data_IF_749873342106
#
_entry.id   IF_749873342106
#
_cell.length_a   1.000
_cell.length_b   1.000
_cell.length_c   1.000
_cell.angle_alpha   90.00
_cell.angle_beta   90.00
_cell.angle_gamma   90.00
#
_symmetry.space_group_name_H-M   'P 1'
#
loop_
_entity.id
_entity.type
_entity.pdbx_description
1 polymer ?
#
# COMPACT_ATOMS: atom_id res chain seq x y z
N UNK A 1 7.72 -19.59 35.71
CA UNK A 1 7.00 -18.51 34.93
C UNK A 1 6.85 -17.50 35.36
N UNK A 2 7.68 -16.32 34.63
CA UNK A 2 7.73 -14.95 35.01
C UNK A 2 6.82 -14.00 34.17
N UNK A 3 6.45 -12.98 34.27
CA UNK A 3 5.32 -12.10 34.08
C UNK A 3 6.04 -11.22 32.81
N UNK A 4 5.98 -11.01 31.90
CA UNK A 4 6.43 -10.43 30.55
C UNK A 4 5.98 -9.28 30.27
N UNK A 5 4.85 -9.63 30.84
CA UNK A 5 3.43 -8.46 29.68
C UNK A 5 2.80 -7.89 30.30
N UNK A 6 2.21 -6.80 30.60
CA UNK A 6 0.76 -6.98 31.44
C UNK A 6 0.07 -5.38 30.45
N UNK A 7 -1.20 -6.26 29.50
CA UNK A 7 -1.76 -5.04 28.53
C UNK A 7 -3.16 -5.35 29.23
N UNK A 8 -3.88 -4.37 28.20
CA UNK A 8 -5.71 -4.48 28.27
C UNK A 8 -6.11 -5.30 28.64
N UNK A 9 -5.58 -6.04 27.66
CA UNK A 9 -6.60 -7.80 27.23
C UNK A 9 -5.96 -9.04 28.48
N UNK A 10 -4.65 -8.63 29.20
CA UNK A 10 -3.90 -9.60 30.55
C UNK A 10 -2.71 -9.56 31.02
N UNK A 11 -2.58 -10.15 31.43
CA UNK A 11 -0.95 -10.75 31.63
C UNK A 11 -0.37 -12.05 30.94
N UNK A 12 0.93 -11.63 30.51
CA UNK A 12 1.31 -12.36 29.39
C UNK A 12 2.85 -12.78 30.13
N UNK A 13 2.97 -14.31 30.50
CA UNK A 13 4.12 -15.20 31.09
C UNK A 13 4.84 -16.09 30.18
N UNK A 14 6.29 -15.68 30.50
CA UNK A 14 7.49 -16.56 30.37
C UNK A 14 7.30 -18.33 30.93
N UNK A 15 7.24 -19.09 30.18
CA UNK A 15 7.40 -20.24 30.61
C UNK A 15 7.58 -21.29 29.73
N UNK A 16 8.96 -22.11 30.54
CA UNK A 16 9.41 -22.91 29.75
C UNK A 16 9.69 -24.75 30.23
N UNK A 17 9.15 -25.44 29.43
CA UNK A 17 8.74 -26.88 29.62
C UNK A 17 9.74 -27.61 29.49
N UNK A 18 9.82 -29.13 30.18
CA UNK A 18 10.40 -29.72 30.51
C UNK A 18 11.48 -30.38 29.55
N UNK A 19 10.84 -30.30 28.15
CA UNK A 19 11.66 -30.42 26.98
C UNK A 19 12.79 -29.37 26.88
N UNK A 20 12.51 -28.29 27.25
CA UNK A 20 13.01 -26.80 26.80
C UNK A 20 12.82 -26.26 25.93
N UNK A 21 11.55 -26.33 25.24
CA UNK A 21 10.91 -25.22 24.75
C UNK A 21 10.44 -24.37 25.36
N UNK A 22 9.97 -22.85 24.75
CA UNK A 22 9.60 -21.73 25.82
C UNK A 22 8.24 -21.26 25.34
N UNK A 23 7.48 -20.90 25.66
CA UNK A 23 5.91 -20.56 25.48
C UNK A 23 5.91 -19.28 26.28
N UNK A 24 5.22 -18.68 25.37
CA UNK A 24 4.32 -17.39 25.93
C UNK A 24 3.23 -17.61 26.08
N UNK A 25 2.88 -17.27 27.35
CA UNK A 25 0.79 -17.85 28.69
C UNK A 25 0.46 -16.20 28.70
N UNK A 26 -0.40 -16.07 27.67
CA UNK A 26 -1.16 -14.90 28.18
C UNK A 26 -2.49 -15.58 28.81
N UNK A 27 -2.69 -14.51 29.81
CA UNK A 27 -4.32 -15.21 31.07
C UNK A 27 -4.54 -13.90 31.08
N UNK A 28 -5.57 -14.37 30.36
CA UNK A 28 -6.86 -13.01 29.91
C UNK A 28 -7.67 -12.44 31.82
N UNK A 29 -7.69 -11.31 31.55
CA UNK A 29 -8.18 -10.41 33.05
C UNK A 29 -9.45 -10.94 32.96
N UNK A 30 -9.57 -11.63 34.26
CA UNK A 30 -11.35 -12.21 34.94
C UNK A 30 -12.02 -11.44 36.07
N UNK A 31 -12.31 -10.14 35.28
CA UNK A 31 -12.87 -9.34 36.43
C UNK A 31 -14.42 -9.35 36.51
N UNK A 32 -15.38 -9.68 37.90
CA UNK A 32 -16.94 -10.34 38.02
C UNK A 32 -18.08 -9.50 37.42
N UNK A 33 -17.73 -8.03 36.87
CA UNK A 33 -18.49 -7.12 36.59
C UNK A 33 -18.70 -6.42 35.48
N UNK A 34 -19.49 -7.20 34.45
CA UNK A 34 -19.97 -6.55 32.87
C UNK A 34 -18.50 -6.22 32.10
N UNK A 35 -17.38 -6.32 32.56
CA UNK A 35 -16.17 -6.32 31.19
C UNK A 35 -15.72 -7.78 30.92
N UNK A 36 -16.47 -9.04 31.16
CA UNK A 36 -16.44 -9.85 31.36
C UNK A 36 -16.85 -10.84 30.08
N UNK A 37 -17.96 -9.80 29.43
CA UNK A 37 -18.17 -10.10 27.72
C UNK A 37 -17.22 -9.81 26.53
N UNK A 38 -16.35 -8.53 27.11
CA UNK A 38 -15.41 -8.46 25.95
C UNK A 38 -14.24 -8.96 25.68
N UNK A 39 -13.39 -9.40 27.22
CA UNK A 39 -12.64 -10.45 27.40
C UNK A 39 -12.73 -11.88 26.42
N UNK A 40 -14.10 -11.81 27.20
CA UNK A 40 -14.40 -13.26 26.06
C UNK A 40 -14.61 -13.16 24.51
N UNK A 41 -14.86 -12.32 24.19
CA UNK A 41 -15.31 -12.17 22.94
C UNK A 41 -13.95 -12.09 22.27
N UNK A 42 -12.74 -11.13 22.68
CA UNK A 42 -11.54 -10.61 22.72
C UNK A 42 -10.83 -12.53 22.58
N UNK A 43 -11.08 -13.15 23.61
CA UNK A 43 -10.84 -14.64 23.72
C UNK A 43 -10.97 -15.48 22.53
N UNK A 44 -12.38 -14.98 22.39
CA UNK A 44 -12.99 -16.42 21.11
C UNK A 44 -12.84 -15.84 20.01
N UNK A 45 -12.56 -14.39 19.74
CA UNK A 45 -11.70 -14.06 18.05
C UNK A 45 -10.04 -14.67 18.01
N UNK A 46 -9.62 -14.32 19.03
CA UNK A 46 -8.14 -14.68 18.65
C UNK A 46 -7.81 -15.83 18.63
N UNK A 47 -8.67 -17.12 18.91
CA UNK A 47 -8.93 -18.58 18.67
C UNK A 47 -8.90 -18.88 17.30
N UNK A 48 -10.54 -18.17 17.08
CA UNK A 48 -10.97 -17.87 15.61
C UNK A 48 -9.73 -17.85 14.61
N UNK A 49 -9.47 -16.75 14.97
CA UNK A 49 -8.27 -16.22 14.15
C UNK A 49 -7.20 -17.10 13.57
N UNK A 50 -6.45 -17.60 15.27
CA UNK A 50 -5.24 -18.07 14.99
C UNK A 50 -5.39 -19.41 14.50
N UNK A 51 -6.57 -20.28 14.57
CA UNK A 51 -6.73 -21.58 14.24
C UNK A 51 -6.91 -21.59 12.71
N UNK A 52 -7.29 -20.55 12.20
CA UNK A 52 -7.39 -20.39 10.57
C UNK A 52 -6.22 -19.83 9.35
N UNK A 53 -5.28 -19.01 10.69
CA UNK A 53 -4.14 -18.38 10.08
C UNK A 53 -3.13 -19.17 10.14
N UNK A 54 -2.43 -19.10 9.24
CA UNK A 54 -0.82 -20.10 9.43
C UNK A 54 0.14 -19.57 8.26
N UNK A 55 0.62 -18.13 8.56
CA UNK A 55 1.46 -17.71 8.16
C UNK A 55 3.20 -16.75 8.14
N UNK A 56 3.86 -17.04 7.75
CA UNK A 56 5.36 -16.87 8.49
C UNK A 56 5.51 -15.41 9.11
N UNK A 57 4.60 -14.56 8.94
CA UNK A 57 4.71 -13.20 9.89
C UNK A 57 3.22 -13.32 10.73
N UNK A 58 2.74 -13.97 11.53
CA UNK A 58 1.56 -14.20 12.09
C UNK A 58 2.23 -15.17 13.19
N UNK A 59 2.08 -14.59 14.91
CA UNK A 59 2.17 -15.34 15.78
C UNK A 59 1.43 -17.05 15.40
N UNK A 60 2.38 -18.20 16.12
CA UNK A 60 1.47 -19.20 16.46
C UNK A 60 1.19 -19.69 17.43
N UNK A 61 -0.49 -19.48 17.43
CA UNK A 61 -0.93 -20.56 18.80
C UNK A 61 -0.49 -21.54 18.65
N UNK A 62 -0.17 -22.39 20.14
CA UNK A 62 0.12 -23.46 19.76
C UNK A 62 -1.12 -24.27 21.08
N UNK A 63 -1.78 -23.88 21.78
CA UNK A 63 -2.58 -24.18 22.16
C UNK A 63 -3.49 -23.40 22.94
N UNK A 64 -4.52 -23.19 23.86
CA UNK A 64 -5.72 -22.37 24.29
C UNK A 64 -6.39 -23.40 25.79
N UNK A 65 -6.55 -22.87 26.75
CA UNK A 65 -7.28 -23.57 27.81
C UNK A 65 -8.59 -22.25 28.51
N UNK A 66 -9.76 -23.17 28.53
CA UNK A 66 -10.70 -22.21 29.47
C UNK A 66 -11.32 -22.92 29.92
N UNK A 67 -11.15 -23.44 31.42
CA UNK A 67 -11.74 -23.52 32.39
C UNK A 67 -11.78 -22.51 33.83
N UNK A 68 -13.24 -22.42 34.11
CA UNK A 68 -14.23 -21.61 34.86
C UNK A 68 -13.49 -20.49 34.42
N UNK A 69 -13.32 -19.12 35.51
CA UNK A 69 -12.64 -17.91 35.13
C UNK A 69 -11.65 -17.48 34.64
N UNK A 70 -10.60 -18.86 34.43
CA UNK A 70 -9.38 -18.83 33.71
C UNK A 70 -9.41 -19.19 32.39
N UNK A 71 -8.48 -18.31 31.43
CA UNK A 71 -8.50 -18.53 30.16
C UNK A 71 -7.43 -17.93 30.16
N UNK A 72 -6.62 -19.08 29.30
CA UNK A 72 -5.24 -18.87 28.56
C UNK A 72 -5.03 -18.88 27.03
N UNK A 73 -4.07 -18.74 26.56
CA UNK A 73 -3.54 -18.47 25.25
C UNK A 73 -2.35 -18.48 25.49
N UNK A 74 -1.87 -19.64 24.22
CA UNK A 74 -0.20 -20.36 24.77
C UNK A 74 0.50 -20.17 23.10
N UNK A 75 0.96 -19.26 23.01
CA UNK A 75 1.72 -19.10 22.15
C UNK A 75 2.86 -19.47 22.15
N UNK A 76 4.17 -19.33 20.84
CA UNK A 76 5.60 -19.06 20.38
C UNK A 76 6.02 -18.06 21.02
N UNK A 77 7.08 -18.08 22.26
CA UNK A 77 8.07 -17.30 22.45
C UNK A 77 8.07 -16.70 21.34
N UNK A 78 8.50 -15.07 21.75
CA UNK A 78 9.02 -14.15 20.83
C UNK A 78 10.26 -13.35 21.18
N UNK A 79 11.32 -14.11 21.74
CA UNK A 79 12.16 -13.79 22.43
C UNK A 79 12.99 -12.30 22.34
N UNK A 80 12.40 -11.31 20.99
CA UNK A 80 13.02 -9.94 21.03
C UNK A 80 11.77 -8.76 21.79
N UNK A 81 10.54 -9.72 22.20
CA UNK A 81 9.41 -9.15 22.71
C UNK A 81 8.91 -8.19 21.46
N UNK A 82 8.24 -7.26 21.91
CA UNK A 82 7.68 -6.10 21.20
C UNK A 82 8.74 -5.03 20.07
N UNK A 83 7.93 -5.06 18.81
CA UNK A 83 8.50 -3.58 18.36
C UNK A 83 8.75 -2.37 18.99
N UNK A 84 7.47 -2.12 19.69
CA UNK A 84 6.78 -1.06 20.44
C UNK A 84 8.55 -1.06 21.53
N UNK A 85 8.68 -1.99 22.36
CA UNK A 85 9.65 -2.40 23.24
C UNK A 85 10.84 -1.78 22.87
N UNK A 86 11.97 -2.24 21.77
CA UNK A 86 12.85 -2.21 20.85
C UNK A 86 13.11 -0.45 20.80
N UNK A 87 11.87 0.10 19.94
CA UNK A 87 12.29 0.96 19.37
C UNK A 87 11.80 2.28 20.86
N UNK A 88 11.58 1.98 21.77
CA UNK A 88 11.65 2.28 22.75
C UNK A 88 13.09 2.48 23.57
N UNK A 89 13.91 1.56 23.84
CA UNK A 89 14.96 1.44 24.39
C UNK A 89 16.27 2.29 22.61
N UNK A 90 17.07 3.04 23.60
CA UNK A 90 18.13 3.72 22.95
C UNK A 90 19.00 2.46 21.62
N UNK A 91 19.79 1.48 22.56
CA UNK A 91 20.69 0.83 22.17
C UNK A 91 19.93 -0.33 21.30
N UNK A 92 18.56 -1.30 21.68
CA UNK A 92 18.16 -1.63 20.67
C UNK A 92 17.52 -1.21 19.36
N UNK A 93 16.76 -0.28 19.37
CA UNK A 93 16.37 0.97 18.33
C UNK A 93 17.64 1.16 16.79
N UNK A 94 19.04 1.30 17.63
CA UNK A 94 20.01 1.21 17.02
C UNK A 94 20.90 0.14 16.40
N UNK A 95 20.75 -0.99 17.45
CA UNK A 95 20.63 -2.58 16.40
C UNK A 95 19.77 -2.62 15.66
N UNK A 96 18.50 -2.18 15.62
CA UNK A 96 17.57 -2.00 14.32
C UNK A 96 17.59 -0.98 12.91
N UNK A 97 18.83 -1.29 12.59
CA UNK A 97 19.06 -0.48 11.38
C UNK A 97 17.82 -0.57 10.17
N UNK A 98 18.45 0.00 8.70
CA UNK A 98 17.19 -0.01 8.01
C UNK A 98 17.35 -1.17 7.15
N UNK A 99 18.30 -2.07 6.81
CA UNK A 99 17.87 -3.12 6.54
C UNK A 99 16.68 -4.05 7.22
N UNK A 100 16.98 -4.30 8.54
CA UNK A 100 16.08 -4.59 9.71
C UNK A 100 14.66 -4.28 9.44
N UNK A 101 14.74 -2.71 9.64
CA UNK A 101 13.37 -2.13 9.84
C UNK A 101 12.48 -2.32 8.36
N UNK A 102 13.44 -2.44 7.44
CA UNK A 102 12.61 -2.39 6.17
C UNK A 102 12.28 -3.93 6.51
N UNK A 103 12.74 -5.22 6.50
CA UNK A 103 12.40 -6.50 6.67
C UNK A 103 11.06 -6.72 7.25
N UNK A 104 10.99 -5.83 8.71
CA UNK A 104 10.14 -5.71 9.45
C UNK A 104 8.57 -5.11 8.98
N UNK A 105 8.85 -3.68 7.83
CA UNK A 105 7.97 -3.40 7.27
C UNK A 105 7.15 -4.41 6.30
N UNK A 106 8.03 -5.12 5.81
CA UNK A 106 8.01 -6.31 4.83
C UNK A 106 7.25 -7.17 5.33
N UNK A 107 7.10 -7.75 6.41
CA UNK A 107 7.01 -9.09 7.27
C UNK A 107 5.65 -8.87 7.89
N UNK A 108 5.34 -7.69 8.18
CA UNK A 108 3.55 -6.94 8.68
C UNK A 108 2.91 -7.21 7.23
N UNK A 109 3.79 -6.20 5.97
CA UNK A 109 2.69 -6.21 4.86
C UNK A 109 2.42 -7.27 4.09
N UNK A 110 3.50 -8.25 4.40
CA UNK A 110 3.03 -9.69 4.12
C UNK A 110 1.75 -10.32 4.52
N UNK A 111 1.94 -10.44 5.82
CA UNK A 111 0.92 -10.63 6.64
C UNK A 111 -0.53 -10.55 6.81
N UNK A 112 -0.73 -8.80 6.32
CA UNK A 112 -1.86 -8.31 6.57
C UNK A 112 -2.44 -8.76 5.01
N UNK A 113 -1.58 -8.58 3.79
CA UNK A 113 -1.89 -9.12 2.23
C UNK A 113 -2.30 -10.98 2.03
N UNK A 114 -1.57 -11.35 3.26
CA UNK A 114 -2.62 -12.83 3.23
C UNK A 114 -4.13 -12.87 4.10
N UNK A 115 -3.90 -12.26 4.99
CA UNK A 115 -5.29 -11.45 6.25
C UNK A 115 -6.26 -11.08 5.09
N UNK A 116 -5.90 -10.52 4.22
CA UNK A 116 -7.05 -9.73 3.44
C UNK A 116 -7.73 -10.44 2.27
N UNK A 117 -6.46 -10.94 1.91
CA UNK A 117 -7.00 -11.30 -0.01
C UNK A 117 -6.64 -13.06 -0.23
N UNK A 118 -5.84 -13.40 0.59
CA UNK A 118 -5.68 -14.78 0.71
C UNK A 118 -6.80 -15.76 1.44
N UNK A 119 -7.63 -15.41 2.37
CA UNK A 119 -8.37 -15.76 3.52
C UNK A 119 -9.74 -15.59 2.24
N UNK A 120 -10.64 -16.43 2.82
CA UNK A 120 -12.34 -16.47 2.70
C UNK A 120 -12.85 -17.07 3.77
N UNK A 121 -13.59 -16.29 4.44
CA UNK A 121 -13.66 -14.77 4.80
C UNK A 121 -12.39 -14.01 4.65
N UNK A 122 -12.53 -13.11 4.00
CA UNK A 122 -11.21 -11.75 4.79
C UNK A 122 -11.07 -11.36 6.40
N UNK A 123 -9.84 -11.61 7.23
CA UNK A 123 -9.72 -11.55 8.20
C UNK A 123 -9.33 -9.89 8.40
N UNK A 124 -9.48 -9.20 9.08
CA UNK A 124 -9.41 -7.86 9.43
C UNK A 124 -8.72 -7.69 11.05
N UNK A 125 -7.51 -7.14 11.09
CA UNK A 125 -7.01 -7.01 12.64
C UNK A 125 -7.76 -6.37 13.29
N UNK A 126 -8.01 -4.59 12.84
CA UNK A 126 -8.40 -3.81 13.89
C UNK A 126 -7.21 -3.35 14.71
N UNK A 127 -6.57 -3.66 15.02
CA UNK A 127 -5.46 -3.05 16.36
C UNK A 127 -3.98 -3.37 15.58
N UNK A 128 -3.39 -3.26 14.46
CA UNK A 128 -1.90 -2.98 14.03
C UNK A 128 -1.17 -1.93 14.74
N UNK A 129 -0.34 -2.04 15.22
CA UNK A 129 0.43 -1.06 16.24
C UNK A 129 2.06 -1.97 16.32
N UNK A 130 2.90 -1.66 16.86
CA UNK A 130 4.37 -1.55 17.08
C UNK A 130 3.83 -2.51 18.75
N UNK A 131 3.13 -2.39 19.39
CA UNK A 131 3.14 -3.16 20.67
C UNK A 131 2.52 -4.93 20.12
N UNK A 132 1.99 -5.04 18.85
CA UNK A 132 1.33 -5.75 18.66
C UNK A 132 2.08 -6.46 17.42
N UNK A 133 3.25 -5.87 17.05
CA UNK A 133 4.28 -6.77 16.59
C UNK A 133 5.20 -7.10 17.17
N UNK A 134 5.20 -8.72 17.39
CA UNK A 134 6.75 -9.50 17.89
C UNK A 134 7.72 -9.36 17.09
N UNK A 135 8.98 -9.68 17.40
CA UNK A 135 10.12 -10.19 17.01
C UNK A 135 10.69 -11.23 17.73
N UNK A 136 11.33 -11.91 16.46
CA UNK A 136 11.68 -12.98 16.97
C UNK A 136 13.59 -13.11 16.87
N UNK A 137 13.97 -14.10 17.75
CA UNK A 137 15.62 -13.89 17.38
C UNK A 137 16.68 -13.65 16.21
N UNK A 138 15.71 -13.54 14.99
CA UNK A 138 16.30 -13.23 13.45
C UNK A 138 15.88 -11.75 13.30
N UNK A 139 14.89 -11.51 14.01
CA UNK A 139 14.14 -9.89 14.00
C UNK A 139 13.38 -10.34 12.78
N UNK A 140 12.64 -11.10 12.82
CA UNK A 140 11.82 -10.80 11.64
C UNK A 140 10.29 -10.90 12.75
N UNK A 141 9.55 -10.43 11.93
CA UNK A 141 8.30 -10.01 12.20
C UNK A 141 7.20 -10.75 12.09
N UNK A 142 6.34 -10.55 13.50
CA UNK A 142 5.25 -11.19 13.77
C UNK A 142 3.71 -10.89 14.23
N UNK A 143 3.03 -10.64 13.66
CA UNK A 143 1.84 -9.84 13.43
C UNK A 143 0.70 -10.89 15.16
N UNK A 144 0.41 -10.16 16.01
CA UNK A 144 0.18 -10.65 17.45
C UNK A 144 -1.01 -10.01 17.79
N UNK A 145 -1.69 -10.41 18.50
CA UNK A 145 -3.18 -9.73 19.69
C UNK A 145 -4.24 -9.37 18.86
N UNK A 146 -5.04 -11.14 18.28
CA UNK A 146 -6.03 -10.92 17.29
C UNK A 146 -7.19 -11.39 17.78
N UNK A 147 -7.48 -10.49 19.29
CA UNK A 147 -8.43 -10.54 20.13
C UNK A 147 -9.67 -9.23 19.67
N UNK A 148 -8.90 -8.42 19.02
CA UNK A 148 -10.52 -7.73 18.17
C UNK A 148 -10.28 -7.76 16.46
N UNK A 149 -9.91 -8.68 16.50
CA UNK A 149 -9.98 -9.48 14.79
C UNK A 149 -11.47 -9.56 14.35
N UNK A 150 -11.60 -9.73 13.27
CA UNK A 150 -13.08 -9.70 12.82
C UNK A 150 -13.12 -10.78 11.19
N UNK A 151 -13.99 -11.37 11.08
CA UNK A 151 -13.92 -12.05 9.75
C UNK A 151 -14.80 -11.41 9.17
N UNK A 152 -14.66 -10.76 7.94
CA UNK A 152 -16.04 -10.08 6.45
C UNK A 152 -16.58 -10.89 6.27
N UNK A 153 -17.51 -12.07 7.11
CA UNK A 153 -18.50 -13.05 6.54
C UNK A 153 -19.63 -12.08 5.27
N UNK A 154 -19.96 -12.87 4.14
CA UNK A 154 -21.09 -12.22 3.72
C UNK A 154 -22.45 -11.95 3.72
N UNK A 155 -22.63 -12.21 4.95
CA UNK A 155 -23.75 -13.00 5.69
C UNK A 155 -23.80 -12.22 7.09
N UNK A 156 -22.86 -11.19 7.41
CA UNK A 156 -22.68 -10.52 8.38
C UNK A 156 -22.25 -9.34 8.17
N UNK A 157 -23.00 -8.08 9.58
CA UNK A 157 -22.73 -6.80 9.56
C UNK A 157 -21.20 -6.58 9.78
N UNK A 158 -20.89 -5.69 8.85
CA UNK A 158 -19.32 -5.02 9.28
C UNK A 158 -19.09 -4.06 10.28
N UNK A 159 -20.36 -3.58 10.88
CA UNK A 159 -20.37 -2.75 11.86
C UNK A 159 -20.03 -3.55 13.48
N UNK A 160 -19.44 -2.58 13.88
CA UNK A 160 -18.94 -3.08 15.47
C UNK A 160 -17.94 -1.89 16.07
N UNK A 161 -18.14 -1.79 17.43
CA UNK A 161 -17.61 -1.19 18.32
C UNK A 161 -16.67 -0.96 17.68
N UNK A 162 -16.19 0.30 18.00
CA UNK A 162 -14.56 1.04 18.13
C UNK A 162 -13.54 0.08 18.59
N UNK A 163 -12.60 -0.29 17.98
CA UNK A 163 -11.38 -0.96 18.99
C UNK A 163 -9.92 -0.89 18.10
N UNK A 164 -8.79 -0.79 18.59
CA UNK A 164 -7.99 -0.63 18.66
C UNK A 164 -7.10 0.49 19.18
N UNK A 165 -5.94 0.77 18.89
CA UNK A 165 -5.10 1.46 19.54
C UNK A 165 -5.34 2.78 19.35
N UNK A 166 -4.96 4.01 19.82
CA UNK A 166 -4.95 5.77 20.30
C UNK A 166 -3.95 5.89 19.63
N UNK A 167 -3.93 6.56 18.05
CA UNK A 167 -3.14 7.28 17.26
C UNK A 167 -2.85 6.36 16.23
N UNK A 168 -3.41 4.99 16.04
CA UNK A 168 -3.48 4.31 14.94
C UNK A 168 -4.69 3.71 14.22
N UNK A 169 -5.50 4.34 14.78
CA UNK A 169 -7.29 4.25 14.37
C UNK A 169 -7.51 4.98 13.53
N UNK A 170 -7.73 4.40 12.24
CA UNK A 170 -8.56 5.34 11.12
C UNK A 170 -9.29 6.21 11.20
N UNK A 171 -9.46 7.31 10.72
CA UNK A 171 -10.36 8.23 10.98
C UNK A 171 -11.93 8.14 10.93
N UNK A 172 -12.33 7.33 9.41
CA UNK A 172 -13.58 6.84 9.36
C UNK A 172 -14.45 6.02 10.55
N UNK A 173 -13.61 5.16 11.66
CA UNK A 173 -14.29 4.60 12.54
C UNK A 173 -14.75 5.33 13.02
N UNK A 174 -14.38 6.48 13.48
CA UNK A 174 -14.70 7.42 14.36
C UNK A 174 -16.43 7.86 14.06
N UNK A 175 -17.26 7.56 12.66
CA UNK A 175 -18.14 8.28 12.18
C UNK A 175 -19.05 7.67 11.13
N UNK A 176 -18.20 6.10 11.25
CA UNK A 176 -18.65 4.73 10.01
C UNK A 176 -19.39 4.19 11.00
N UNK A 177 -17.88 3.86 11.91
CA UNK A 177 -18.43 2.60 12.72
C UNK A 177 -18.07 1.37 11.59
N UNK A 178 -17.93 0.88 10.81
CA UNK A 178 -18.13 -0.01 9.62
C UNK A 178 -16.54 -0.53 9.55
N UNK A 179 -16.03 -1.48 9.66
CA UNK A 179 -14.76 -2.30 9.22
C UNK A 179 -14.67 -2.52 8.21
N UNK A 180 -13.33 -2.38 7.72
CA UNK A 180 -13.19 -2.81 6.26
C UNK A 180 -11.42 -3.07 6.03
N UNK A 181 -10.64 -3.58 5.20
CA UNK A 181 -9.60 -4.15 5.09
C UNK A 181 -8.63 -2.45 5.04
N UNK A 182 -9.42 -1.61 4.86
CA UNK A 182 -8.72 0.02 4.71
C UNK A 182 -8.59 -0.07 5.90
N UNK A 183 -9.25 0.08 7.30
CA UNK A 183 -8.68 -0.14 8.53
C UNK A 183 -7.05 -0.22 9.27
N UNK A 184 -7.07 -1.37 8.65
CA UNK A 184 -5.68 -2.26 8.41
C UNK A 184 -4.33 -1.51 7.92
N UNK A 185 -4.92 -1.26 7.04
CA UNK A 185 -3.84 -0.40 6.05
C UNK A 185 -3.57 0.77 6.67
N UNK A 186 -4.64 1.74 6.66
CA UNK A 186 -4.45 3.38 7.84
C UNK A 186 -3.73 2.78 8.84
N UNK A 187 -3.84 1.93 9.46
CA UNK A 187 -2.46 1.18 10.89
C UNK A 187 -1.61 1.03 10.55
N UNK A 188 -1.30 0.61 9.55
CA UNK A 188 -0.10 -0.01 8.69
C UNK A 188 0.70 1.41 8.10
N UNK A 189 0.18 2.40 7.56
CA UNK A 189 0.66 3.21 7.91
C UNK A 189 0.98 4.23 8.65
N UNK A 190 0.31 3.85 9.94
CA UNK A 190 1.04 4.77 10.96
C UNK A 190 2.76 4.02 11.56
N UNK A 191 2.19 2.56 11.58
CA UNK A 191 3.21 1.83 12.07
C UNK A 191 4.42 2.03 11.02
N UNK A 192 4.78 1.88 9.59
CA UNK A 192 5.50 2.26 9.05
C UNK A 192 6.39 3.52 9.36
N UNK A 193 5.35 4.71 9.48
CA UNK A 193 5.91 6.03 9.97
C UNK A 193 6.79 5.51 10.91
N UNK A 194 6.31 5.24 12.10
CA UNK A 194 7.37 5.02 13.69
C UNK A 194 7.96 3.92 13.78
N UNK A 195 8.12 3.06 12.54
CA UNK A 195 9.91 2.32 12.29
C UNK A 195 10.16 3.38 11.82
N UNK A 196 10.19 3.84 10.83
CA UNK A 196 10.96 5.23 10.31
C UNK A 196 11.56 6.01 10.86
N UNK A 197 11.02 6.53 11.85
CA UNK A 197 11.05 7.90 12.57
C UNK A 197 11.21 7.41 13.75
N UNK A 198 11.34 6.35 14.28
CA UNK A 198 11.96 5.62 15.75
C UNK A 198 10.58 5.73 16.53
N UNK A 199 10.09 6.42 16.44
CA UNK A 199 9.25 7.40 17.12
C UNK A 199 7.51 7.14 16.90
N UNK A 200 6.35 7.34 17.60
CA UNK A 200 5.24 7.28 17.31
C UNK A 200 5.16 8.40 16.76
N UNK A 201 4.42 8.73 14.97
CA UNK A 201 4.11 10.23 14.52
C UNK A 201 3.77 11.27 15.59
N UNK A 202 2.29 10.96 15.86
CA UNK A 202 1.87 11.60 17.26
C UNK A 202 0.89 12.84 16.41
N UNK A 203 1.07 14.24 16.83
CA UNK A 203 0.42 15.03 15.61
C UNK A 203 0.92 15.07 14.38
N UNK A 204 1.97 14.74 13.71
CA UNK A 204 2.43 14.79 12.56
C UNK A 204 1.58 14.37 11.48
N UNK A 205 0.84 13.07 12.02
CA UNK A 205 -0.75 12.60 11.54
C UNK A 205 -1.31 13.68 11.13
N UNK A 206 -1.88 14.50 11.54
CA UNK A 206 -2.50 15.77 11.23
C UNK A 206 -2.06 16.59 10.38
N UNK A 207 -0.92 16.56 9.95
CA UNK A 207 0.05 17.76 9.18
C UNK A 207 0.43 16.77 7.71
N UNK A 208 -0.04 15.36 7.43
CA UNK A 208 0.46 14.54 6.64
C UNK A 208 0.03 15.37 5.12
N UNK A 209 -0.60 15.80 5.38
CA UNK A 209 -0.97 16.81 3.46
C UNK A 209 0.38 17.61 2.87
N UNK A 210 0.76 18.35 4.72
CA UNK A 210 1.83 19.10 4.04
C UNK A 210 3.44 18.58 4.07
N UNK A 211 3.12 17.57 4.66
CA UNK A 211 3.92 16.24 4.79
C UNK A 211 4.58 16.25 3.02
N UNK A 212 3.83 15.55 2.30
CA UNK A 212 3.18 15.53 0.60
C UNK A 212 3.80 16.15 -0.06
N UNK A 213 4.33 17.46 -0.04
CA UNK A 213 4.30 18.74 -0.97
C UNK A 213 6.30 18.59 -0.24
N UNK A 214 6.72 18.06 1.10
CA UNK A 214 8.01 18.53 1.35
C UNK A 214 9.43 17.43 1.67
N UNK A 215 9.42 16.86 0.07
CA UNK A 215 10.05 15.70 0.08
C UNK A 215 11.49 16.35 0.47
N UNK A 216 12.44 17.24 0.79
CA UNK A 216 13.72 17.60 0.80
C UNK A 216 13.90 17.44 2.90
N UNK A 217 12.63 17.69 3.56
CA UNK A 217 12.98 17.34 4.91
C UNK A 217 12.79 15.91 5.29
N UNK A 218 12.63 14.63 4.36
CA UNK A 218 12.93 13.06 4.74
C UNK A 218 13.72 13.09 5.46
N UNK A 219 15.15 13.95 5.36
CA UNK A 219 16.27 13.41 6.00
C UNK A 219 15.95 13.58 7.95
N UNK A 220 15.10 15.17 7.98
CA UNK A 220 14.75 15.32 9.05
C UNK A 220 13.86 14.12 10.23
N UNK A 221 13.09 13.94 9.30
CA UNK A 221 12.13 12.94 10.10
C UNK A 221 12.07 11.02 10.35
N UNK A 222 13.62 10.93 9.65
CA UNK A 222 14.07 9.40 9.90
C UNK A 222 14.83 9.10 11.34
N UNK A 223 14.58 8.47 11.86
CA UNK A 223 15.54 8.11 13.08
C UNK A 223 17.15 8.74 13.18
N UNK A 224 16.85 9.45 14.20
CA UNK A 224 18.65 10.14 14.10
C UNK A 224 19.51 9.23 14.67
N UNK A 225 19.06 8.23 15.63
CA UNK A 225 20.00 7.47 15.57
C UNK A 225 20.56 6.19 14.73
N UNK A 226 20.36 6.16 13.52
CA UNK A 226 20.67 5.86 12.49
C UNK A 226 21.12 6.36 11.80
N UNK A 227 22.26 5.79 10.93
CA UNK A 227 23.36 6.63 10.36
C UNK A 227 22.65 6.70 8.34
N UNK A 228 22.97 7.49 7.94
CA UNK A 228 22.45 7.64 6.61
C UNK A 228 22.36 6.31 5.88
N UNK A 229 21.55 5.91 5.08
CA UNK A 229 21.22 4.44 4.08
C UNK A 229 22.56 4.89 3.15
N UNK A 230 23.61 3.97 3.58
CA UNK A 230 25.07 3.77 2.41
C UNK A 230 24.68 3.34 1.70
N UNK A 231 23.93 1.98 1.07
CA UNK A 231 23.99 1.40 0.17
C UNK A 231 22.49 2.11 -0.73
N UNK A 232 22.94 1.48 -2.13
CA UNK A 232 22.29 2.49 -2.95
C UNK A 232 20.92 1.82 -3.07
N UNK A 233 20.75 0.32 -2.70
CA UNK A 233 19.34 -0.01 -2.12
C UNK A 233 17.99 0.55 -1.84
N UNK A 234 19.39 0.53 -0.33
CA UNK A 234 18.59 1.38 1.03
C UNK A 234 18.36 2.83 0.42
N UNK A 235 18.83 3.53 -0.24
CA UNK A 235 18.82 5.15 -0.58
C UNK A 235 17.31 5.11 -1.65
N UNK A 236 16.89 4.00 -2.26
CA UNK A 236 15.70 4.13 -2.92
C UNK A 236 14.40 3.83 -2.39
N UNK A 237 14.87 2.50 -1.29
CA UNK A 237 13.84 1.83 -0.88
C UNK A 237 13.37 2.52 0.55
N UNK A 238 13.72 3.83 1.25
CA UNK A 238 13.45 4.71 1.96
C UNK A 238 12.38 5.41 1.80
N UNK A 239 12.35 6.58 0.94
CA UNK A 239 11.24 7.45 -0.22
C UNK A 239 10.41 6.71 -0.11
N UNK A 240 10.40 4.97 -0.83
CA UNK A 240 9.44 4.38 -1.68
C UNK A 240 8.27 3.78 -0.16
N UNK A 241 9.02 3.35 0.91
CA UNK A 241 8.31 2.71 2.23
C UNK A 241 7.72 4.03 2.75
N UNK A 242 8.21 5.30 2.87
CA UNK A 242 7.39 6.53 3.34
C UNK A 242 6.30 6.84 2.41
N UNK A 243 6.75 6.87 1.17
CA UNK A 243 5.15 6.82 0.22
C UNK A 243 3.99 6.03 0.41
N UNK A 244 4.86 4.97 0.04
CA UNK A 244 3.35 4.15 0.97
C UNK A 244 2.88 4.08 2.46
N UNK A 245 3.53 4.65 3.05
CA UNK A 245 2.74 4.98 4.46
C UNK A 245 2.27 6.23 3.99
N UNK A 246 2.42 7.43 3.45
CA UNK A 246 1.47 8.68 3.36
C UNK A 246 0.51 7.75 2.43
N UNK A 247 0.42 7.12 1.40
CA UNK A 247 -0.42 6.49 0.37
C UNK A 247 -1.65 5.91 1.52
N UNK A 248 -1.13 4.94 2.54
CA UNK A 248 -2.13 4.04 3.66
C UNK A 248 -2.63 5.39 4.43
N UNK A 249 -1.83 6.37 4.56
CA UNK A 249 -2.84 7.19 6.04
C UNK A 249 -3.73 8.10 4.89
N UNK A 250 -4.47 7.89 3.67
CA UNK A 250 -5.18 8.68 2.83
C UNK A 250 -6.46 8.76 4.19
N UNK A 251 -6.73 9.89 3.91
CA UNK A 251 -8.27 10.06 4.47
C UNK A 251 -9.13 9.64 4.17
N UNK A 252 -9.91 9.39 2.71
CA UNK A 252 -10.75 8.61 2.24
C UNK A 252 -10.07 6.70 2.15
N UNK A 253 -10.74 5.80 2.71
CA UNK A 253 -10.63 4.77 2.78
C UNK A 253 -10.14 3.90 0.73
N UNK A 254 -11.06 4.30 0.50
CA UNK A 254 -11.21 3.85 -1.22
C UNK A 254 -9.80 4.29 -1.77
N UNK A 255 -8.85 5.75 -1.66
CA UNK A 255 -7.47 6.24 -2.01
C UNK A 255 -6.89 5.24 -1.24
N UNK A 256 -6.71 4.55 -0.54
CA UNK A 256 -5.54 3.87 0.24
C UNK A 256 -5.50 2.34 -0.53
N UNK A 257 -4.40 2.04 -1.11
CA UNK A 257 -4.25 0.81 -2.06
C UNK A 257 -4.12 -0.88 -0.78
N UNK A 258 -4.94 -1.37 -1.19
CA UNK A 258 -5.43 -2.85 -1.05
C UNK A 258 -3.64 -3.45 -0.55
N UNK A 259 -3.40 -3.86 0.72
CA UNK A 259 -2.67 -4.82 1.05
C UNK A 259 -1.82 -5.60 0.35
N UNK A 260 -2.18 -6.45 -1.06
CA UNK A 260 -1.43 -7.06 -2.17
C UNK A 260 -1.00 -6.01 -2.21
N UNK A 261 -1.47 -4.70 -3.04
CA UNK A 261 -0.64 -4.17 -3.99
C UNK A 261 0.90 -3.41 -3.04
N UNK A 262 0.64 -3.05 -1.87
CA UNK A 262 1.32 -2.79 -0.76
C UNK A 262 2.74 -3.74 -0.67
N UNK A 263 2.49 -5.17 -0.02
CA UNK A 263 3.33 -6.51 -0.38
C UNK A 263 4.02 -6.11 -1.52
N UNK A 264 3.43 -6.48 -2.96
CA UNK A 264 4.03 -6.51 -4.04
C UNK A 264 4.89 -4.98 -4.10
N UNK A 265 4.70 -4.16 -3.80
CA UNK A 265 5.66 -2.75 -4.03
C UNK A 265 6.77 -2.75 -3.57
N UNK A 266 6.35 -2.92 -2.24
CA UNK A 266 7.48 -3.54 -1.24
C UNK A 266 8.94 -4.50 -1.71
N UNK A 267 7.99 -5.63 -2.20
CA UNK A 267 8.97 -7.13 -2.55
C UNK A 267 9.76 -6.10 -4.20
N UNK A 268 9.01 -5.19 -4.50
CA UNK A 268 9.98 -4.64 -5.93
C UNK A 268 11.70 -4.41 -5.42
N UNK A 269 12.50 -5.20 -6.04
CA UNK A 269 13.94 -4.64 -6.07
C UNK A 269 13.84 -3.03 -6.83
N UNK A 270 14.07 -2.22 -6.47
CA UNK A 270 14.58 -1.00 -7.21
C UNK A 270 15.29 -1.71 -8.50
N UNK A 271 14.73 -1.92 -9.44
CA UNK A 271 15.46 -2.14 -10.89
C UNK A 271 15.74 -0.85 -11.31
N UNK A 272 17.39 -0.16 -11.85
CA UNK A 272 17.65 0.80 -11.80
C UNK A 272 16.81 1.32 -12.90
N UNK A 273 16.62 3.02 -13.05
CA UNK A 273 16.08 3.97 -13.15
C UNK A 273 16.06 3.86 -14.80
N UNK A 274 14.81 4.55 -15.26
CA UNK A 274 14.74 4.65 -16.68
C UNK A 274 15.72 5.12 -17.40
N UNK A 275 16.41 5.05 -17.10
CA UNK A 275 18.06 5.80 -18.12
C UNK A 275 18.49 4.11 -18.21
N UNK A 276 18.73 3.30 -17.59
CA UNK A 276 19.33 2.34 -17.45
C UNK A 276 18.26 0.84 -17.88
N UNK A 277 17.56 1.09 -18.38
CA UNK A 277 16.43 0.32 -18.58
C UNK A 277 16.54 0.38 -20.39
N UNK A 278 17.02 1.38 -21.05
CA UNK A 278 17.05 2.34 -22.01
C UNK A 278 18.51 1.85 -22.61
N UNK A 279 19.40 1.36 -21.82
CA UNK A 279 20.91 1.74 -22.82
C UNK A 279 21.27 0.25 -22.61
N UNK A 280 20.74 -0.73 -21.67
CA UNK A 280 21.19 -1.87 -20.98
C UNK A 280 20.45 -3.36 -21.72
N UNK A 281 19.65 -3.38 -22.90
CA UNK A 281 19.39 -4.60 -23.37
C UNK A 281 19.02 -4.42 -24.95
N UNK A 282 19.99 -4.33 -25.77
CA UNK A 282 19.48 -4.81 -27.08
C UNK A 282 18.72 -6.38 -27.05
N UNK A 283 17.55 -6.17 -27.33
CA UNK A 283 16.87 -7.35 -27.63
C UNK A 283 16.14 -7.74 -26.51
N UNK A 284 15.41 -7.25 -26.25
CA UNK A 284 13.95 -7.38 -25.15
C UNK A 284 12.69 -7.23 -26.23
N UNK A 285 11.71 -8.59 -26.98
CA UNK A 285 10.61 -8.81 -27.07
C UNK A 285 9.76 -7.99 -26.07
N UNK A 286 9.50 -6.72 -25.98
CA UNK A 286 8.83 -6.30 -24.74
C UNK A 286 7.39 -6.19 -25.49
N UNK A 287 6.40 -7.13 -25.64
CA UNK A 287 5.34 -7.66 -26.30
C UNK A 287 4.23 -6.79 -24.90
N UNK A 288 4.79 -6.73 -23.85
CA UNK A 288 3.59 -5.78 -22.93
C UNK A 288 4.97 -4.76 -21.68
N UNK A 289 4.81 -3.63 -22.04
CA UNK A 289 5.43 -2.77 -20.91
C UNK A 289 4.09 -2.43 -20.20
N UNK A 290 4.08 -2.84 -18.79
CA UNK A 290 3.47 -2.99 -17.71
C UNK A 290 4.11 -2.73 -16.40
N UNK A 291 4.02 -0.87 -15.88
CA UNK A 291 5.19 -0.80 -14.71
C UNK A 291 4.09 -0.46 -14.04
N UNK A 292 3.11 -0.71 -12.66
CA UNK A 292 2.57 -0.40 -11.51
C UNK A 292 3.40 -0.45 -11.04
N UNK A 293 4.52 0.95 -10.88
CA UNK A 293 5.36 1.69 -9.90
C UNK A 293 5.40 2.92 -9.78
N UNK A 294 6.24 3.72 -9.13
CA UNK A 294 6.17 5.00 -8.78
C UNK A 294 7.30 5.18 -9.81
N UNK A 295 6.95 5.39 -11.16
CA UNK A 295 7.91 6.15 -12.05
C UNK A 295 7.58 7.42 -11.96
N UNK A 296 8.76 8.16 -11.48
CA UNK A 296 8.42 9.80 -11.60
C UNK A 296 9.59 10.16 -12.50
N UNK A 297 9.67 11.13 -13.15
CA UNK A 297 10.07 11.97 -14.43
C UNK A 297 9.30 11.98 -15.44
N UNK A 298 9.77 12.52 -17.26
CA UNK A 298 9.32 12.50 -18.11
C UNK A 298 9.58 10.95 -18.53
N UNK A 299 8.96 10.92 -19.86
CA UNK A 299 8.64 9.71 -20.94
C UNK A 299 9.74 9.76 -21.76
N UNK A 300 10.60 9.35 -21.64
CA UNK A 300 11.83 9.53 -22.59
C UNK A 300 11.60 9.09 -24.21
N UNK A 301 12.49 9.96 -24.99
CA UNK A 301 12.27 10.39 -26.35
C UNK A 301 12.46 8.53 -26.93
N UNK A 302 13.31 8.41 -26.40
CA UNK A 302 14.09 6.84 -26.56
C UNK A 302 13.00 5.83 -26.75
N UNK A 303 11.86 6.17 -26.31
CA UNK A 303 10.41 4.86 -26.28
C UNK A 303 10.39 4.60 -27.91
N UNK A 304 10.49 5.48 -28.79
CA UNK A 304 9.99 5.50 -29.98
C UNK A 304 10.86 4.81 -30.36
N UNK A 305 11.71 4.36 -30.22
CA UNK A 305 12.76 3.56 -31.01
C UNK A 305 12.15 2.23 -30.61
N UNK A 306 11.66 1.29 -30.42
CA UNK A 306 10.72 0.17 -29.80
C UNK A 306 9.70 -0.20 -30.91
N UNK A 307 9.81 -0.27 -32.17
CA UNK A 307 8.66 -0.30 -33.64
C UNK A 307 7.82 -1.46 -33.41
N UNK A 308 8.62 -2.63 -32.33
CA UNK A 308 7.72 -4.05 -32.02
C UNK A 308 6.31 -3.30 -30.78
N UNK A 309 6.78 -2.63 -29.94
CA UNK A 309 5.59 -2.11 -29.19
C UNK A 309 4.80 -2.19 -29.74
N UNK A 310 3.24 -3.02 -29.22
CA UNK A 310 1.89 -3.20 -29.00
C UNK A 310 1.03 -2.98 -28.02
N UNK A 311 1.68 -2.90 -26.72
CA UNK A 311 0.99 -2.32 -25.55
C UNK A 311 2.28 -1.87 -24.96
N UNK A 312 1.34 0.03 -24.20
CA UNK A 312 2.20 0.91 -23.49
C UNK A 312 1.38 0.84 -22.04
N UNK A 313 1.77 0.64 -21.02
CA UNK A 313 0.52 0.51 -19.86
C UNK A 313 1.58 1.46 -18.92
N UNK A 314 1.27 2.51 -18.38
CA UNK A 314 1.99 3.61 -17.73
C UNK A 314 0.75 4.13 -16.34
N UNK A 315 0.03 3.62 -16.32
CA UNK A 315 -1.16 3.94 -15.89
C UNK A 315 -0.74 4.21 -14.35
N UNK A 316 -1.16 5.24 -13.27
CA UNK A 316 -1.25 5.12 -11.49
C UNK A 316 0.33 5.81 -11.23
N UNK A 317 1.50 6.38 -12.26
CA UNK A 317 2.46 6.45 -11.72
C UNK A 317 2.29 7.79 -11.65
N UNK A 318 3.46 8.94 -11.51
CA UNK A 318 4.34 9.88 -11.10
C UNK A 318 4.86 10.79 -12.30
N UNK A 319 4.22 9.86 -13.78
CA UNK A 319 5.68 10.75 -14.80
C UNK A 319 4.92 12.18 -14.57
N UNK A 320 5.90 13.08 -15.43
CA UNK A 320 5.69 14.53 -15.11
C UNK A 320 6.14 14.69 -16.84
N UNK A 321 5.80 16.02 -17.51
CA UNK A 321 6.12 16.88 -18.64
C UNK A 321 5.36 16.36 -20.00
N UNK A 322 5.64 16.41 -21.36
CA UNK A 322 5.26 15.90 -21.99
C UNK A 322 4.71 14.69 -22.66
N UNK A 323 3.95 14.20 -23.43
CA UNK A 323 4.14 13.03 -23.85
C UNK A 323 4.80 13.19 -25.01
N UNK A 324 6.06 12.57 -25.67
CA UNK A 324 7.37 12.58 -25.91
C UNK A 324 6.92 11.99 -27.88
N UNK A 325 6.87 13.13 -28.46
CA UNK A 325 6.37 12.97 -29.84
C UNK A 325 7.21 11.76 -30.64
N UNK A 326 8.18 11.03 -30.01
CA UNK A 326 8.60 9.89 -30.97
C UNK A 326 7.79 8.68 -30.53
N UNK A 327 6.50 8.72 -29.75
CA UNK A 327 5.74 8.24 -29.57
C UNK A 327 4.84 7.70 -30.93
N UNK A 328 4.88 8.65 -31.66
CA UNK A 328 4.15 8.37 -33.07
C UNK A 328 4.93 7.63 -33.96
N UNK A 329 6.01 7.10 -33.35
CA UNK A 329 7.06 6.02 -34.32
C UNK A 329 6.68 4.84 -34.03
N UNK A 330 6.11 4.23 -33.35
CA UNK A 330 5.43 3.16 -33.20
C UNK A 330 4.59 2.49 -33.92
N UNK A 331 4.87 2.16 -35.07
CA UNK A 331 3.23 1.60 -35.66
C UNK A 331 2.88 0.31 -35.64
N UNK A 332 3.20 -0.31 -34.68
CA UNK A 332 2.41 -1.52 -34.46
C UNK A 332 2.20 -1.09 -33.08
N UNK A 333 2.12 -0.30 -32.55
CA UNK A 333 0.96 0.53 -30.97
C UNK A 333 -0.31 0.21 -31.59
N UNK A 334 -0.98 -0.70 -30.47
CA UNK A 334 -2.59 -0.73 -30.54
C UNK A 334 -3.48 -0.30 -29.04
N UNK A 335 -2.70 -0.21 -27.83
CA UNK A 335 -2.94 0.32 -26.53
C UNK A 335 -2.19 1.07 -26.13
N UNK A 336 -2.15 2.33 -26.27
CA UNK A 336 -1.55 3.34 -24.96
C UNK A 336 -2.05 3.62 -23.95
N UNK A 337 -1.82 3.45 -22.76
CA UNK A 337 -2.41 4.09 -21.39
C UNK A 337 -1.49 4.50 -20.40
N UNK A 338 -1.95 5.56 -20.23
CA UNK A 338 -0.80 6.71 -18.98
C UNK A 338 -1.94 7.64 -18.05
N UNK A 339 -3.06 6.63 -17.97
CA UNK A 339 -4.25 7.54 -16.94
C UNK A 339 -3.37 7.40 -15.67
N UNK A 340 -3.93 8.95 -15.02
CA UNK A 340 -3.45 8.87 -13.50
C UNK A 340 -2.27 9.13 -13.31
N UNK A 341 -1.63 10.33 -13.63
CA UNK A 341 -0.59 10.94 -13.72
C UNK A 341 0.00 12.04 -13.70
N UNK A 342 0.96 12.98 -14.04
CA UNK A 342 0.91 14.44 -13.97
C UNK A 342 1.77 14.64 -15.41
N UNK A 343 0.97 14.00 -16.39
CA UNK A 343 1.68 14.71 -17.60
C UNK A 343 0.96 16.26 -17.45
N UNK A 344 1.79 17.00 -18.73
CA UNK A 344 1.71 17.95 -19.14
C UNK A 344 1.70 18.52 -20.63
N UNK A 345 1.21 19.46 -20.76
CA UNK A 345 1.49 20.05 -22.37
C UNK A 345 0.77 19.41 -23.20
N UNK A 346 0.63 19.23 -24.81
CA UNK A 346 -0.53 18.86 -25.71
C UNK A 346 -0.18 17.32 -25.90
N UNK A 347 -1.03 16.88 -26.75
CA UNK A 347 -0.69 15.45 -27.27
C UNK A 347 -0.18 15.73 -28.77
N UNK A 348 0.52 14.89 -28.91
CA UNK A 348 1.64 14.98 -30.40
C UNK A 348 0.54 14.72 -31.20
N UNK A 349 0.35 15.22 -32.34
CA UNK A 349 -0.26 14.95 -33.90
C UNK A 349 -0.09 14.20 -34.48
N UNK A 350 1.06 13.26 -34.46
CA UNK A 350 1.98 12.47 -34.97
C UNK A 350 0.92 11.00 -34.40
N UNK A 351 0.64 10.84 -33.60
CA UNK A 351 0.18 9.75 -32.83
C UNK A 351 -1.42 9.30 -33.39
N UNK A 352 -2.27 10.63 -34.09
CA UNK A 352 -2.73 10.12 -35.42
C UNK A 352 -2.55 9.67 -36.55
N UNK A 353 -1.30 9.07 -36.84
CA UNK A 353 -0.59 8.48 -37.40
C UNK A 353 -0.66 6.70 -37.21
N UNK A 354 -0.86 6.43 -36.43
CA UNK A 354 -0.69 4.85 -35.58
C UNK A 354 -2.55 4.22 -35.83
N UNK A 355 -2.15 3.74 -37.05
CA UNK A 355 -3.85 3.31 -37.55
C UNK A 355 -4.38 1.78 -36.73
N UNK A 356 -3.40 0.99 -35.87
CA UNK A 356 -3.42 0.33 -34.76
C UNK A 356 -3.83 0.74 -33.67
N UNK A 357 -4.11 1.63 -33.51
CA UNK A 357 -4.56 2.33 -31.87
C UNK A 357 -6.12 1.62 -31.70
N UNK A 358 -6.65 1.13 -30.94
CA UNK A 358 -7.65 0.53 -30.44
C UNK A 358 -8.01 1.21 -29.06
N UNK A 359 -7.30 1.61 -28.24
CA UNK A 359 -7.97 1.96 -26.63
C UNK A 359 -6.95 2.49 -26.47
N UNK A 360 -7.25 4.11 -26.53
CA UNK A 360 -6.22 5.50 -26.02
C UNK A 360 -6.82 5.82 -24.41
N UNK A 361 -6.37 6.01 -22.68
CA UNK A 361 -6.48 6.54 -22.03
C UNK A 361 -5.07 6.94 -21.25
N UNK A 362 -6.06 8.36 -21.33
CA UNK A 362 -5.16 9.82 -20.88
C UNK A 362 -5.54 10.35 -19.59
N UNK A 363 -6.49 9.72 -19.01
CA UNK A 363 -7.41 10.50 -18.03
C UNK A 363 -6.77 10.88 -17.09
N UNK A 364 -7.03 11.86 -16.19
CA UNK A 364 -6.61 12.16 -15.08
C UNK A 364 -5.23 12.76 -14.97
N UNK A 365 -4.54 13.70 -15.60
CA UNK A 365 -3.37 14.38 -15.99
C UNK A 365 -3.84 15.80 -16.08
N UNK A 366 -2.52 15.90 -16.50
CA UNK A 366 -2.48 17.88 -16.84
C UNK A 366 -2.13 18.32 -18.23
N UNK A 367 -2.78 17.61 -18.98
CA UNK A 367 -2.63 17.85 -20.27
C UNK A 367 -3.72 18.86 -20.73
N UNK A 368 -3.11 19.55 -21.74
CA UNK A 368 -3.77 21.07 -22.16
C UNK A 368 -3.77 20.80 -23.91
N UNK A 369 -4.20 22.03 -24.00
CA UNK A 369 -4.40 22.29 -25.47
C UNK A 369 -6.07 21.77 -26.50
N UNK A 370 -5.43 21.66 -27.54
CA UNK A 370 -6.66 21.15 -28.84
C UNK A 370 -6.31 19.55 -28.73
N UNK A 371 -7.30 19.06 -28.87
CA UNK A 371 -7.17 17.45 -29.25
C UNK A 371 -6.69 17.47 -30.51
N UNK A 372 -5.66 16.92 -31.07
CA UNK A 372 -5.15 16.66 -32.88
C UNK A 372 -6.23 15.88 -33.66
N UNK A 373 -6.56 16.75 -34.59
CA UNK A 373 -7.51 16.63 -35.51
C UNK A 373 -6.89 14.53 -36.53
N UNK A 374 -5.87 15.07 -36.31
CA UNK A 374 -5.27 13.78 -36.70
C UNK A 374 -5.85 11.91 -36.17
N UNK A 375 -6.48 12.35 -34.53
CA UNK A 375 -6.86 11.42 -33.89
C UNK A 375 -8.09 10.64 -34.73
N UNK A 376 -9.00 11.92 -34.88
CA UNK A 376 -10.06 11.52 -35.97
C UNK A 376 -9.65 10.75 -37.36
N UNK A 377 -8.52 10.52 -38.04
CA UNK A 377 -8.35 9.01 -38.53
C UNK A 377 -7.98 7.97 -38.37
N UNK A 378 -8.12 7.97 -37.20
CA UNK A 378 -7.74 6.48 -36.77
C UNK A 378 -9.02 5.60 -36.23
N UNK A 379 -9.34 4.90 -37.78
CA UNK A 379 -10.36 4.07 -37.90
C UNK A 379 -10.69 2.95 -37.03
N UNK A 380 -9.57 2.40 -36.71
CA UNK A 380 -9.32 1.49 -35.41
C UNK A 380 -9.60 1.89 -33.88
N UNK A 381 -10.10 3.52 -33.48
CA UNK A 381 -9.99 4.05 -32.34
C UNK A 381 -11.53 3.76 -31.67
N UNK A 382 -11.45 2.73 -30.91
CA UNK A 382 -12.82 1.85 -29.87
C UNK A 382 -12.90 2.70 -28.59
N UNK A 383 -11.98 3.16 -28.24
CA UNK A 383 -11.88 3.82 -27.01
C UNK A 383 -10.98 4.79 -27.05
N UNK A 384 -11.42 6.36 -26.51
CA UNK A 384 -10.74 7.41 -26.34
C UNK A 384 -10.99 7.97 -24.90
N UNK A 385 -10.13 8.07 -23.87
CA UNK A 385 -10.50 8.32 -22.39
C UNK A 385 -9.54 9.20 -22.25
N UNK A 386 -10.18 10.81 -21.70
CA UNK A 386 -9.71 12.27 -22.07
C UNK A 386 -9.68 12.69 -20.42
N UNK A 387 -10.78 12.34 -20.35
CA UNK A 387 -11.36 12.87 -19.13
C UNK A 387 -10.45 13.45 -17.87
N UNK A 388 -10.67 14.34 -17.10
CA UNK A 388 -9.74 15.07 -16.08
C UNK A 388 -8.67 15.29 -16.30
N UNK A 389 -8.35 16.43 -17.54
CA UNK A 389 -7.57 17.05 -18.39
C UNK A 389 -7.66 18.45 -18.02
N UNK A 390 -6.99 19.36 -19.33
CA UNK A 390 -7.16 20.56 -19.19
C UNK A 390 -7.69 21.11 -20.81
N UNK A 391 -7.95 19.94 -21.34
CA UNK A 391 -8.24 19.96 -23.05
C UNK A 391 -9.27 21.37 -23.28
N UNK A 392 -9.22 22.07 -24.29
CA UNK A 392 -9.61 23.00 -24.98
C UNK A 392 -10.17 22.70 -26.22
N UNK A 393 -11.23 23.73 -26.38
CA UNK A 393 -11.85 23.61 -28.08
C UNK A 393 -12.92 23.12 -28.73
N UNK A 394 -12.67 22.00 -29.82
CA UNK A 394 -13.18 21.21 -30.83
C UNK A 394 -13.01 20.02 -30.41
N UNK A 395 -13.90 18.68 -30.17
CA UNK A 395 -12.97 17.46 -30.66
C UNK A 395 -12.68 17.09 -32.69
N UNK A 396 -11.97 16.55 -33.46
CA UNK A 396 -12.04 16.06 -34.33
C UNK A 396 -13.29 15.67 -34.79
N UNK A 397 -13.90 15.88 -35.80
CA UNK A 397 -15.17 15.79 -36.65
C UNK A 397 -15.90 14.02 -36.75
N UNK A 398 -14.52 13.02 -36.74
CA UNK A 398 -14.79 12.35 -37.12
C UNK A 398 -14.19 10.82 -35.76
N UNK A 399 -13.32 11.48 -34.99
CA UNK A 399 -12.92 10.71 -33.23
C UNK A 399 -13.97 10.10 -32.99
N UNK A 400 -15.71 10.09 -32.91
CA UNK A 400 -16.55 9.72 -32.38
C UNK A 400 -17.20 8.16 -33.41
N UNK A 401 -16.55 8.11 -34.54
CA UNK A 401 -17.04 7.20 -35.53
C UNK A 401 -17.03 5.60 -35.20
N UNK A 402 -15.66 5.27 -34.59
CA UNK A 402 -15.34 3.88 -33.74
C UNK A 402 -15.35 3.10 -32.28
N UNK A 403 -15.75 3.85 -31.74
CA UNK A 403 -16.65 3.65 -30.43
C UNK A 403 -16.86 4.17 -29.03
N UNK A 404 -16.45 4.27 -28.05
CA UNK A 404 -16.74 5.10 -26.93
C UNK A 404 -16.25 6.15 -26.41
N UNK A 405 -16.41 7.55 -26.59
CA UNK A 405 -15.34 8.54 -25.95
C UNK A 405 -15.50 8.89 -24.62
N UNK A 406 -14.46 9.23 -23.62
CA UNK A 406 -14.96 9.69 -22.20
C UNK A 406 -14.38 11.26 -22.08
N UNK A 407 -14.88 11.79 -21.78
CA UNK A 407 -14.55 13.47 -21.91
C UNK A 407 -14.96 14.32 -20.65
N UNK A 408 -15.65 14.48 -19.64
CA UNK A 408 -16.60 14.75 -18.98
C UNK A 408 -15.17 14.88 -17.87
N UNK A 409 -15.47 15.91 -17.11
CA UNK A 409 -14.94 16.24 -15.99
C UNK A 409 -13.39 17.10 -15.96
N UNK A 410 -13.24 18.38 -15.44
CA UNK A 410 -12.37 19.14 -15.54
C UNK A 410 -11.98 19.76 -16.67
N UNK A 411 -12.15 19.15 -18.52
CA UNK A 411 -11.94 19.38 -19.61
C UNK A 411 -12.73 20.85 -19.86
N UNK A 412 -12.18 21.93 -20.84
CA UNK A 412 -13.20 22.87 -21.44
C UNK A 412 -13.56 22.75 -23.27
N UNK A 413 -14.28 21.85 -23.24
CA UNK A 413 -14.67 21.76 -24.55
C UNK A 413 -15.88 22.67 -24.72
N UNK A 414 -15.83 23.14 -25.96
CA UNK A 414 -17.29 24.33 -26.50
C UNK A 414 -17.93 23.06 -27.89
N UNK A 415 -19.32 23.06 -27.27
CA UNK A 415 -20.09 22.54 -28.39
C UNK A 415 -20.29 23.25 -29.09
N UNK A 416 -19.74 23.04 -30.48
CA UNK A 416 -20.43 23.20 -31.68
C UNK A 416 -21.26 22.39 -32.04
N UNK A 417 -22.67 23.27 -31.92
CA UNK A 417 -23.67 22.53 -32.71
C UNK A 417 -23.61 22.58 -34.43
N UNK A 418 -23.28 21.95 -35.26
CA UNK A 418 -23.05 21.46 -36.81
C UNK A 418 -24.23 21.30 -37.21
N UNK A 419 -25.43 21.43 -37.92
CA UNK A 419 -26.30 20.80 -38.16
C UNK A 419 -26.14 19.73 -39.05
#
# INVERSE_FOLDING_TARGET
MYCIGVGGSGKVYKAEIEDGNVFAIKKLNSQANDLEIDSIKSFCNEIAALTELRHRNIVKLHGFCAQGRHTFLVYKFMEKGSLAEILSNEKEAGELDWEKRSRVIKGVAHALSYMHHDRVPPVIHRDISSKNVLLDTDLEAHVSDFGTAKFLKPDSSNWTAAAGTYGYIAPELAYTMAVTEKCDVYCFGVLVLEILMGRHPGELISDINSLRDRSADLKTMLDPRLSPPLTPKLTHELPLMLNIALSCLHFNPESRPPMRAVSQRLEMETGPDLYSVCVGVGSLVLTRFGLYSQLGGRIPEEIGNSKLLTLIALDGNLLTGPIPASLGNLSSLSIPRAAVNQLTGQIPANIGTLNNLTDVRLFANKLNGLVPEELGNLSSLTVLHLAENNFYGHLPQEVCRGGTIYLAENNYFCIIHNH
#
